data_IF_637313760702
#
_entry.id   IF_637313760702
#
_cell.length_a   1.000
_cell.length_b   1.000
_cell.length_c   1.000
_cell.angle_alpha   90.00
_cell.angle_beta   90.00
_cell.angle_gamma   90.00
#
_symmetry.space_group_name_H-M   'P 1'
#
loop_
_entity.id
_entity.type
_entity.pdbx_description
1 polymer ?
#
# COMPACT_ATOMS: atom_id res chain seq x y z
N UNK A 1 -64.19 -2.20 -40.70
CA UNK A 1 -63.74 -1.86 -39.51
C UNK A 1 -62.44 -2.11 -39.14
N UNK A 2 -62.05 -0.89 -38.37
CA UNK A 2 -60.78 -0.99 -38.24
C UNK A 2 -60.64 -0.83 -36.51
N UNK A 3 -59.80 -1.98 -36.23
CA UNK A 3 -59.82 -2.20 -34.61
C UNK A 3 -57.88 -1.72 -34.70
N UNK A 4 -57.88 -0.72 -34.16
CA UNK A 4 -56.03 -0.29 -33.68
C UNK A 4 -55.48 -1.25 -33.16
N UNK A 5 -54.26 -2.26 -33.49
CA UNK A 5 -53.76 -2.72 -33.22
C UNK A 5 -52.87 -2.32 -32.40
N UNK A 6 -52.76 -2.18 -31.00
CA UNK A 6 -52.22 -1.56 -30.15
C UNK A 6 -50.91 -2.37 -29.63
N UNK A 7 -49.86 -1.48 -30.58
CA UNK A 7 -47.95 -1.65 -30.05
C UNK A 7 -47.65 -1.96 -28.73
N UNK A 8 -48.05 -2.80 -28.26
CA UNK A 8 -47.54 -3.07 -26.63
C UNK A 8 -46.34 -3.21 -26.49
N UNK A 9 -45.60 -3.97 -27.65
CA UNK A 9 -44.11 -4.28 -27.32
C UNK A 9 -42.65 -3.00 -27.98
N UNK A 10 -43.85 -2.40 -28.86
CA UNK A 10 -42.83 -0.76 -28.93
C UNK A 10 -42.92 0.05 -27.46
N UNK A 11 -44.13 0.09 -27.06
CA UNK A 11 -44.16 0.57 -26.06
C UNK A 11 -43.35 0.16 -24.77
N UNK A 12 -43.16 -1.06 -24.97
CA UNK A 12 -42.02 -1.66 -23.26
C UNK A 12 -40.75 -1.27 -24.00
N UNK A 13 -40.46 -1.68 -25.19
CA UNK A 13 -38.66 -1.44 -25.50
C UNK A 13 -38.59 -0.02 -25.32
N UNK A 14 -39.24 1.03 -25.67
CA UNK A 14 -38.92 2.40 -25.54
C UNK A 14 -38.54 2.69 -24.25
N UNK A 15 -39.48 2.03 -23.39
CA UNK A 15 -39.47 2.10 -21.65
C UNK A 15 -38.83 1.80 -20.90
N UNK A 16 -37.68 0.41 -21.75
CA UNK A 16 -36.63 0.28 -20.77
C UNK A 16 -35.39 0.76 -21.32
N UNK A 17 -35.69 0.85 -22.65
CA UNK A 17 -34.39 2.15 -23.43
C UNK A 17 -34.33 3.27 -22.89
N UNK A 18 -35.74 4.13 -22.05
CA UNK A 18 -35.62 5.20 -21.26
C UNK A 18 -35.21 5.17 -19.65
N UNK A 19 -35.56 3.99 -19.18
CA UNK A 19 -34.94 3.24 -18.07
C UNK A 19 -33.47 2.72 -17.98
N UNK A 20 -33.50 2.79 -19.23
CA UNK A 20 -31.01 2.32 -19.34
C UNK A 20 -30.76 3.36 -19.48
N UNK A 21 -31.01 4.31 -20.20
CA UNK A 21 -30.38 5.83 -20.28
C UNK A 21 -30.53 6.97 -18.90
N UNK A 22 -31.63 6.39 -18.62
CA UNK A 22 -31.73 7.31 -16.81
C UNK A 22 -30.28 6.60 -16.23
N UNK A 23 -30.51 5.30 -15.90
CA UNK A 23 -29.59 4.82 -15.20
C UNK A 23 -28.14 4.80 -15.38
N UNK A 24 -28.00 4.79 -17.12
CA UNK A 24 -26.41 5.25 -17.32
C UNK A 24 -26.61 7.12 -16.83
N UNK A 25 -27.17 7.83 -16.93
CA UNK A 25 -27.18 9.15 -16.48
C UNK A 25 -26.83 9.38 -15.02
N UNK A 26 -27.74 8.42 -14.16
CA UNK A 26 -27.55 8.29 -12.94
C UNK A 26 -25.91 7.67 -12.32
N UNK A 27 -25.27 6.91 -13.11
CA UNK A 27 -23.94 6.67 -12.78
C UNK A 27 -23.13 7.38 -13.59
N UNK A 28 -23.33 8.09 -14.29
CA UNK A 28 -22.70 9.09 -15.10
C UNK A 28 -22.36 10.54 -14.23
N UNK A 29 -23.73 10.34 -13.64
CA UNK A 29 -23.24 12.06 -12.10
C UNK A 29 -22.74 11.40 -11.04
N UNK A 30 -23.01 10.15 -10.77
CA UNK A 30 -21.99 9.63 -9.53
C UNK A 30 -20.78 9.49 -9.72
N UNK A 31 -20.16 9.14 -10.89
CA UNK A 31 -19.20 8.81 -10.96
C UNK A 31 -18.38 9.98 -11.14
N UNK A 32 -19.72 11.05 -11.77
CA UNK A 32 -18.45 12.65 -11.32
C UNK A 32 -18.86 13.33 -10.52
N UNK A 33 -19.53 13.45 -10.07
CA UNK A 33 -19.47 13.56 -8.05
C UNK A 33 -18.29 13.15 -7.47
N UNK A 34 -18.02 11.56 -7.83
CA UNK A 34 -17.01 10.77 -6.58
C UNK A 34 -15.69 10.76 -7.46
N UNK A 35 -15.41 11.28 -8.93
CA UNK A 35 -14.51 11.94 -9.30
C UNK A 35 -14.13 13.46 -9.12
N UNK A 36 -14.93 14.66 -8.57
CA UNK A 36 -14.62 15.57 -8.09
C UNK A 36 -14.30 15.55 -6.59
N UNK A 37 -14.81 14.75 -5.50
CA UNK A 37 -14.54 14.76 -4.55
C UNK A 37 -13.40 13.84 -4.35
N UNK A 38 -12.76 13.14 -4.83
CA UNK A 38 -11.28 12.25 -5.19
C UNK A 38 -10.37 13.48 -5.66
N UNK A 39 -10.73 14.77 -6.50
CA UNK A 39 -10.03 15.82 -7.00
C UNK A 39 -10.22 16.79 -5.63
N UNK A 40 -10.89 17.45 -5.12
CA UNK A 40 -10.95 17.82 -4.00
C UNK A 40 -9.72 17.41 -2.99
N UNK A 41 -9.85 15.84 -2.73
CA UNK A 41 -9.46 15.81 -1.69
C UNK A 41 -7.83 15.13 -2.18
N UNK A 42 -7.21 15.19 -3.31
CA UNK A 42 -6.11 15.42 -4.21
C UNK A 42 -5.64 16.67 -3.73
N UNK A 43 -6.73 17.49 -4.37
CA UNK A 43 -5.81 19.45 -4.47
C UNK A 43 -6.13 19.62 -2.75
N UNK A 44 -6.42 19.20 -1.60
CA UNK A 44 -6.53 19.39 -0.49
C UNK A 44 -4.73 19.12 0.11
N UNK A 45 -4.19 17.87 -0.67
CA UNK A 45 -3.64 17.17 -0.02
C UNK A 45 -2.05 18.03 -0.43
N UNK A 46 -2.08 18.51 -2.07
CA UNK A 46 -1.19 19.35 -2.46
C UNK A 46 -1.11 20.56 -2.29
N UNK A 47 -2.17 21.15 -1.80
CA UNK A 47 -2.03 22.52 -1.27
C UNK A 47 -1.30 22.22 0.43
N UNK A 48 -1.48 21.35 0.81
CA UNK A 48 -0.87 21.20 2.29
C UNK A 48 0.82 20.70 2.09
N UNK A 49 1.10 19.83 0.65
CA UNK A 49 2.39 19.75 0.81
C UNK A 49 3.51 20.85 0.29
N UNK A 50 3.14 22.83 0.05
CA UNK A 50 3.82 23.41 -0.28
C UNK A 50 4.45 23.97 0.87
N UNK A 51 3.42 23.90 1.85
CA UNK A 51 3.77 25.22 3.50
C UNK A 51 5.03 23.89 4.23
N UNK A 52 4.51 23.09 3.99
CA UNK A 52 5.46 21.70 4.54
C UNK A 52 7.22 21.57 4.60
N UNK A 53 7.77 22.05 3.78
CA UNK A 53 8.82 21.82 3.04
C UNK A 53 9.65 23.57 3.23
N UNK A 54 9.29 24.35 3.87
CA UNK A 54 10.51 25.16 4.72
C UNK A 54 11.24 24.85 5.19
N UNK A 55 12.58 24.27 5.18
CA UNK A 55 13.76 23.92 5.35
C UNK A 55 14.35 24.44 6.58
N UNK A 56 13.33 25.77 7.12
CA UNK A 56 13.66 26.02 8.28
C UNK A 56 13.27 25.79 9.47
N UNK A 57 12.54 25.55 8.98
CA UNK A 57 11.12 24.52 10.46
C UNK A 57 12.14 23.44 11.13
N UNK A 58 11.78 23.90 12.66
CA UNK A 58 12.31 22.50 13.29
C UNK A 58 11.89 21.42 13.08
N UNK A 59 12.56 20.16 13.51
CA UNK A 59 11.39 19.02 12.98
C UNK A 59 10.36 18.57 14.36
N UNK A 60 10.57 19.23 15.20
CA UNK A 60 9.23 19.20 16.32
C UNK A 60 8.45 19.90 15.46
N UNK A 61 8.80 21.47 14.99
CA UNK A 61 7.51 22.33 14.64
C UNK A 61 6.70 21.67 13.13
N UNK A 62 7.71 20.96 12.51
CA UNK A 62 6.91 20.32 11.05
C UNK A 62 6.31 19.16 11.54
N UNK A 63 6.32 17.83 12.53
CA UNK A 63 5.86 17.19 13.31
C UNK A 63 4.33 17.97 14.19
N UNK A 64 4.49 18.68 14.27
CA UNK A 64 3.42 19.75 14.40
C UNK A 64 2.30 19.72 13.65
N UNK A 65 2.77 20.87 12.90
CA UNK A 65 2.19 20.83 11.46
C UNK A 65 1.61 19.46 10.74
N UNK A 66 2.26 18.37 10.57
CA UNK A 66 1.52 17.09 9.99
C UNK A 66 0.47 16.85 11.45
N UNK A 67 0.38 16.45 12.60
CA UNK A 67 -0.42 16.64 13.57
C UNK A 67 -1.68 17.26 13.50
N UNK A 68 -1.48 18.39 12.97
CA UNK A 68 -2.21 19.57 13.16
C UNK A 68 -3.46 19.37 11.74
N UNK A 69 -2.49 19.07 10.74
CA UNK A 69 -3.32 18.94 9.35
C UNK A 69 -4.09 17.89 9.56
N UNK A 70 -3.16 16.32 9.97
CA UNK A 70 -3.55 15.01 9.71
C UNK A 70 -4.96 15.17 10.66
N UNK A 71 -4.92 16.25 11.92
CA UNK A 71 -6.47 15.84 12.83
C UNK A 71 -7.54 16.69 12.20
N UNK A 72 -7.66 17.70 11.27
CA UNK A 72 -8.32 17.91 10.49
C UNK A 72 -8.96 16.97 9.68
N UNK A 73 -8.30 16.11 8.87
CA UNK A 73 -8.53 15.36 7.56
C UNK A 73 -9.18 14.41 8.26
N UNK A 74 -9.05 13.84 9.75
CA UNK A 74 -9.60 12.75 10.44
C UNK A 74 -10.84 13.47 10.75
N UNK A 75 -11.15 14.47 10.75
CA UNK A 75 -12.35 14.62 11.41
C UNK A 75 -13.53 14.53 10.38
N UNK A 76 -13.02 15.11 9.68
CA UNK A 76 -14.02 15.06 8.08
C UNK A 76 -14.24 13.37 7.03
N UNK A 77 -12.56 12.96 7.10
CA UNK A 77 -12.68 11.82 6.45
C UNK A 77 -13.27 10.33 7.81
N UNK A 78 -12.82 10.27 8.60
CA UNK A 78 -12.77 9.44 9.88
C UNK A 78 -14.89 8.87 9.84
N UNK A 79 -15.93 9.70 9.59
CA UNK A 79 -16.89 9.29 9.66
C UNK A 79 -17.62 8.56 8.28
N UNK A 80 -16.87 8.26 7.31
CA UNK A 80 -17.29 7.58 5.84
C UNK A 80 -17.18 6.20 6.07
N UNK A 81 -17.94 5.87 6.60
CA UNK A 81 -17.71 4.07 6.84
C UNK A 81 -17.45 3.36 5.88
N UNK A 82 -18.02 4.07 4.93
CA UNK A 82 -17.79 2.69 3.30
C UNK A 82 -16.69 3.43 2.62
N UNK A 83 -15.53 4.22 2.74
CA UNK A 83 -14.52 4.46 2.50
C UNK A 83 -13.53 3.58 3.81
N UNK A 84 -13.87 3.33 4.98
CA UNK A 84 -13.16 2.48 5.90
C UNK A 84 -13.48 0.91 5.35
N UNK A 85 -14.35 0.79 5.21
CA UNK A 85 -14.54 -0.80 4.64
C UNK A 85 -13.82 -1.08 3.52
N UNK A 86 -14.02 -0.03 2.34
CA UNK A 86 -13.37 -0.40 1.07
C UNK A 86 -11.53 0.01 1.09
N UNK A 87 -11.37 0.39 2.08
CA UNK A 87 -9.79 0.88 2.77
C UNK A 87 -9.39 -0.68 3.36
N UNK A 88 -10.37 -1.57 4.34
CA UNK A 88 -9.86 -2.36 4.86
C UNK A 88 -9.66 -3.89 4.17
N UNK A 89 -10.90 -3.38 3.13
CA UNK A 89 -10.86 -4.76 2.13
C UNK A 89 -9.54 -4.40 1.39
N UNK A 90 -9.39 -3.70 0.38
CA UNK A 90 -8.23 -3.70 -0.08
C UNK A 90 -6.84 -4.31 1.04
N UNK A 91 -6.78 -3.54 1.95
CA UNK A 91 -5.49 -3.84 2.52
C UNK A 91 -5.18 -5.61 2.94
N UNK A 92 -6.53 -5.93 3.06
CA UNK A 92 -7.32 -7.44 3.63
C UNK A 92 -6.62 -8.10 1.95
N UNK A 93 -6.73 -7.76 1.38
CA UNK A 93 -6.94 -8.49 -0.32
C UNK A 93 -5.45 -8.20 -0.77
N UNK A 94 -4.50 -7.27 -0.64
CA UNK A 94 -3.21 -6.58 -1.25
C UNK A 94 -2.15 -7.52 -0.39
N UNK A 95 -2.51 -7.51 1.39
CA UNK A 95 -1.70 -8.51 1.88
C UNK A 95 -1.77 -9.71 1.92
N UNK A 96 -2.80 -10.53 1.55
CA UNK A 96 -2.89 -11.96 1.49
C UNK A 96 -2.33 -12.33 -0.20
N UNK A 97 -2.51 -11.29 -1.17
CA UNK A 97 -1.92 -11.39 -2.24
C UNK A 97 -0.12 -11.54 -2.22
N UNK A 98 0.27 -10.55 -1.43
CA UNK A 98 2.04 -10.32 -1.13
C UNK A 98 2.16 -11.40 -1.01
N UNK A 99 0.98 -12.07 0.80
CA UNK A 99 1.70 -13.37 1.12
C UNK A 99 1.46 -14.54 0.36
N UNK A 100 0.58 -14.36 -0.81
CA UNK A 100 0.83 -15.37 -1.76
C UNK A 100 2.46 -15.48 -2.84
N UNK A 101 2.08 -14.49 -2.98
CA UNK A 101 3.60 -13.99 -4.00
C UNK A 101 5.09 -13.80 -3.19
N UNK A 102 4.92 -14.31 -1.75
CA UNK A 102 6.02 -14.57 -1.27
C UNK A 102 6.63 -16.21 -1.05
N UNK A 103 8.09 -16.20 -1.65
CA UNK A 103 8.75 -17.57 -1.57
C UNK A 103 9.52 -17.38 -0.74
N UNK A 104 10.80 -16.78 -0.83
CA UNK A 104 11.80 -16.72 0.08
C UNK A 104 12.60 -15.37 0.03
N UNK A 105 12.57 -14.87 -0.89
CA UNK A 105 13.18 -13.11 -0.97
C UNK A 105 11.52 -12.10 -1.34
N UNK A 106 11.93 -11.17 -1.09
CA UNK A 106 10.87 -10.02 -1.86
C UNK A 106 11.64 -9.64 -2.66
N UNK A 107 10.99 -9.67 -4.17
CA UNK A 107 11.34 -8.30 -5.55
C UNK A 107 11.33 -7.54 -4.92
N UNK A 108 11.74 -6.16 -5.71
CA UNK A 108 11.10 -4.71 -5.74
C UNK A 108 10.02 -4.18 -5.15
N UNK A 109 9.26 -4.72 -6.49
CA UNK A 109 7.87 -4.21 -6.23
C UNK A 109 6.69 -4.82 -5.00
N UNK A 110 7.30 -6.26 -4.56
CA UNK A 110 6.66 -6.40 -3.28
C UNK A 110 7.03 -5.94 -1.89
N UNK A 111 8.64 -5.77 -2.10
CA UNK A 111 9.00 -4.89 -1.07
C UNK A 111 8.61 -3.51 -0.75
N UNK A 112 8.19 -2.73 -2.30
CA UNK A 112 7.51 -1.64 -1.95
C UNK A 112 5.97 -1.91 -1.82
N UNK A 113 5.62 -2.64 -2.38
CA UNK A 113 3.94 -2.56 -1.61
C UNK A 113 3.46 -3.06 -0.42
N UNK A 114 4.73 -4.16 0.40
CA UNK A 114 4.90 -4.11 1.59
C UNK A 114 5.05 -2.83 2.32
N UNK A 115 5.71 -2.01 2.20
CA UNK A 115 6.39 -0.61 2.64
C UNK A 115 5.38 0.38 2.60
N UNK A 116 4.13 0.19 1.57
CA UNK A 116 2.97 0.87 1.09
C UNK A 116 1.75 0.31 2.16
N UNK A 117 1.55 -0.84 2.46
CA UNK A 117 0.72 -1.40 3.18
C UNK A 117 0.87 -1.48 4.42
N UNK A 118 2.00 -1.66 4.75
CA UNK A 118 2.54 -1.13 6.67
C UNK A 118 2.06 0.29 6.58
N UNK A 119 2.28 1.53 5.85
CA UNK A 119 2.22 2.44 6.25
C UNK A 119 0.43 2.55 6.40
N UNK A 120 -0.24 2.33 5.45
CA UNK A 120 -1.84 2.26 4.85
C UNK A 120 -2.23 1.60 6.27
N UNK A 121 -1.99 0.59 6.36
CA UNK A 121 -2.50 -0.22 7.66
C UNK A 121 -2.53 1.33 8.86
N UNK A 122 -1.47 1.37 9.10
CA UNK A 122 -1.39 2.48 10.26
C UNK A 122 -2.22 4.16 9.85
N UNK A 123 -2.16 4.61 9.03
CA UNK A 123 -3.12 5.42 8.27
C UNK A 123 -4.22 4.71 8.38
N UNK A 124 -5.30 4.02 8.24
CA UNK A 124 -5.81 3.57 8.44
C UNK A 124 -6.77 3.20 9.67
N UNK A 125 -5.91 2.98 10.80
CA UNK A 125 -6.06 2.65 11.84
C UNK A 125 -6.10 3.95 12.67
N UNK A 126 -5.18 5.10 12.16
CA UNK A 126 -5.47 6.42 12.71
C UNK A 126 -6.49 7.20 12.51
N UNK A 127 -7.24 6.95 11.03
CA UNK A 127 -8.49 7.64 10.61
C UNK A 127 -9.58 7.18 11.16
N UNK A 128 -9.75 6.16 10.96
CA UNK A 128 -10.46 4.84 11.04
C UNK A 128 -11.28 4.57 13.11
N UNK A 129 -9.99 4.52 13.38
CA UNK A 129 -9.92 3.38 14.74
C UNK A 129 -10.08 1.61 14.71
N UNK A 130 -10.25 1.54 13.50
CA UNK A 130 -10.57 0.21 12.84
C UNK A 130 -9.00 -0.67 13.54
N UNK A 131 -9.23 -1.92 14.36
CA UNK A 131 -8.43 -2.69 14.33
C UNK A 131 -8.81 -3.80 14.48
N UNK A 132 -8.27 -4.85 13.29
CA UNK A 132 -8.64 -6.43 12.70
C UNK A 132 -7.49 -7.29 13.31
N UNK A 133 -7.58 -7.78 14.66
CA UNK A 133 -6.72 -8.96 15.54
C UNK A 133 -6.14 -9.97 14.37
N UNK A 134 -7.08 -10.29 13.30
CA UNK A 134 -6.36 -11.07 12.70
C UNK A 134 -5.13 -10.31 11.81
N UNK A 135 -5.75 -9.38 11.18
CA UNK A 135 -4.92 -8.81 10.46
C UNK A 135 -3.44 -8.16 11.26
N UNK A 136 -3.71 -7.72 12.22
CA UNK A 136 -2.54 -7.31 13.10
C UNK A 136 -1.06 -8.84 13.52
N UNK A 137 -2.14 -9.82 13.44
CA UNK A 137 -0.70 -10.84 13.70
C UNK A 137 -0.41 -11.77 12.38
N UNK A 138 -1.55 -11.24 11.15
CA UNK A 138 -0.67 -11.53 9.74
C UNK A 138 0.12 -10.66 9.41
N UNK A 139 -0.05 -9.28 9.76
CA UNK A 139 1.48 -8.21 9.74
C UNK A 139 2.63 -8.50 10.28
N UNK A 140 2.42 -8.94 11.60
CA UNK A 140 3.30 -9.42 12.42
C UNK A 140 3.98 -10.48 11.73
N UNK A 141 3.45 -11.39 11.79
CA UNK A 141 4.35 -12.82 11.48
C UNK A 141 5.08 -12.77 9.87
N UNK A 142 4.13 -11.58 8.90
CA UNK A 142 5.08 -11.31 7.77
C UNK A 142 6.52 -10.67 7.84
N UNK A 143 6.46 -9.32 8.87
CA UNK A 143 6.92 -8.62 9.67
C UNK A 143 8.65 -9.60 10.19
N UNK A 144 7.85 -11.02 10.76
CA UNK A 144 9.16 -11.81 10.99
C UNK A 144 10.10 -12.80 9.96
N UNK A 145 9.39 -12.66 8.72
CA UNK A 145 9.77 -13.18 7.56
C UNK A 145 10.62 -12.18 6.74
N UNK A 146 10.65 -10.47 6.64
CA UNK A 146 10.92 -10.10 6.19
C UNK A 146 11.26 -8.75 7.21
N UNK A 147 12.60 -8.86 7.66
CA UNK A 147 13.07 -8.69 9.35
C UNK A 147 13.36 -7.00 8.83
N UNK A 148 13.76 -6.61 7.28
CA UNK A 148 14.27 -5.43 6.83
C UNK A 148 14.14 -5.30 5.64
N UNK A 149 13.65 -4.19 5.16
CA UNK A 149 13.54 -3.81 3.81
C UNK A 149 14.46 -2.17 3.55
N UNK A 150 15.03 -2.43 2.29
CA UNK A 150 15.75 -0.86 1.85
C UNK A 150 15.05 -0.16 1.33
N UNK A 151 14.66 1.59 1.81
CA UNK A 151 13.72 2.17 1.23
C UNK A 151 14.62 2.83 0.43
N UNK A 152 16.05 4.07 0.68
CA UNK A 152 16.54 4.37 -0.49
C UNK A 152 17.90 4.57 0.14
N UNK A 153 18.92 4.35 -1.02
CA UNK A 153 20.41 4.05 -0.34
C UNK A 153 20.90 3.23 0.67
N UNK A 154 20.98 3.66 1.58
CA UNK A 154 21.64 2.78 2.93
C UNK A 154 20.47 3.13 4.34
N UNK A 155 19.05 3.42 3.92
CA UNK A 155 18.21 3.91 4.76
C UNK A 155 17.56 2.24 4.74
N UNK A 156 17.79 1.86 6.10
CA UNK A 156 16.62 0.64 6.01
C UNK A 156 15.36 1.03 6.90
N UNK A 157 14.60 -0.07 6.54
CA UNK A 157 13.36 0.13 6.88
C UNK A 157 13.05 -1.57 7.63
N UNK A 158 12.30 -0.89 9.04
CA UNK A 158 12.18 -2.49 9.79
C UNK A 158 10.48 -2.31 10.27
N UNK A 159 10.13 -3.04 9.74
CA UNK A 159 8.54 -3.31 8.82
C UNK A 159 7.75 -3.32 11.07
N UNK A 160 8.45 -4.54 11.88
CA UNK A 160 7.97 -4.63 13.24
C UNK A 160 8.28 -4.06 13.81
N UNK A 161 9.40 -3.28 14.04
CA UNK A 161 9.81 -2.06 14.73
C UNK A 161 8.51 -0.91 14.44
N UNK A 162 8.61 -0.59 13.39
CA UNK A 162 7.73 0.32 12.97
C UNK A 162 6.14 0.69 12.77
N UNK A 163 5.40 -1.18 12.56
CA UNK A 163 4.36 -1.31 13.20
C UNK A 163 4.34 -1.06 14.81
N UNK A 164 5.28 -1.56 15.76
CA UNK A 164 4.97 -1.51 17.13
C UNK A 164 4.93 -0.25 17.63
N UNK A 165 5.41 0.73 16.94
CA UNK A 165 5.78 1.90 17.18
C UNK A 165 4.32 2.92 16.71
N UNK A 166 3.82 2.74 15.90
CA UNK A 166 2.53 3.04 15.70
C UNK A 166 1.24 2.47 15.76
N UNK A 167 1.47 1.17 16.20
CA UNK A 167 0.12 0.80 16.57
C UNK A 167 0.29 0.29 18.27
N UNK A 168 0.28 0.91 19.45
CA UNK A 168 0.84 0.29 20.86
C UNK A 168 0.23 -0.60 20.89
N UNK A 169 -1.59 -0.78 20.46
CA UNK A 169 -2.21 -1.83 21.14
C UNK A 169 -0.93 -3.62 20.30
N UNK A 170 -0.38 -3.78 18.97
CA UNK A 170 0.17 -4.44 18.91
C UNK A 170 1.29 -4.98 19.89
N UNK A 171 1.69 -3.58 20.54
CA UNK A 171 2.70 -3.83 21.42
C UNK A 171 2.86 -4.86 22.57
N UNK A 172 1.27 -5.21 22.87
CA UNK A 172 0.89 -6.43 24.28
C UNK A 172 0.49 -7.73 23.00
N UNK A 173 0.86 -7.68 21.77
CA UNK A 173 0.62 -8.83 21.57
C UNK A 173 2.01 -9.43 21.43
N UNK A 174 3.47 -8.94 21.25
CA UNK A 174 4.60 -9.24 21.63
C UNK A 174 5.55 -9.10 23.22
N UNK A 175 5.74 -10.35 23.42
CA UNK A 175 6.63 -10.54 24.85
C UNK A 175 7.66 -9.73 24.34
N UNK A 176 8.63 -8.99 25.46
CA UNK A 176 9.59 -8.79 25.78
C UNK A 176 10.92 -9.62 24.72
N UNK A 177 10.87 -10.19 25.28
CA UNK A 177 11.19 -12.18 24.79
C UNK A 177 11.38 -12.18 23.16
N UNK A 178 10.61 -12.19 22.53
CA UNK A 178 10.08 -12.30 20.86
C UNK A 178 10.46 -11.08 20.35
N UNK A 179 10.28 -9.96 21.77
CA UNK A 179 11.17 -8.25 20.41
C UNK A 179 12.79 -8.60 20.89
N UNK A 180 13.46 -8.83 21.72
CA UNK A 180 15.05 -9.38 21.63
C UNK A 180 14.85 -10.57 20.57
N UNK A 181 14.49 -11.45 20.29
CA UNK A 181 14.89 -12.37 19.32
C UNK A 181 14.19 -11.67 18.35
N UNK A 182 13.37 -11.09 18.01
CA UNK A 182 13.78 -10.19 16.96
C UNK A 182 15.04 -9.30 16.51
N UNK A 183 15.21 -8.48 17.36
CA UNK A 183 16.43 -7.75 17.04
C UNK A 183 17.57 -8.63 16.51
N UNK A 184 18.01 -9.76 17.25
CA UNK A 184 18.76 -10.29 16.74
C UNK A 184 18.57 -11.32 15.62
N UNK A 185 16.97 -12.04 15.38
CA UNK A 185 17.10 -12.38 13.86
C UNK A 185 17.27 -11.43 12.49
N UNK A 186 17.18 -10.29 13.17
CA UNK A 186 17.78 -9.13 12.22
C UNK A 186 18.90 -8.92 11.83
N UNK A 187 19.58 -8.86 13.42
CA UNK A 187 21.28 -8.98 13.18
C UNK A 187 21.70 -9.92 12.38
N UNK A 188 21.44 -11.37 12.65
CA UNK A 188 21.80 -12.03 11.35
C UNK A 188 21.05 -12.47 10.18
N UNK A 189 20.03 -12.01 10.20
CA UNK A 189 19.51 -11.52 8.30
C UNK A 189 20.13 -10.64 8.08
N UNK A 190 20.76 -9.39 8.42
CA UNK A 190 21.92 -8.43 7.47
C UNK A 190 23.09 -9.03 7.29
N UNK A 191 23.58 -9.88 8.28
CA UNK A 191 24.93 -10.15 8.36
C UNK A 191 24.82 -11.15 6.97
N UNK A 192 23.79 -12.27 6.57
CA UNK A 192 23.70 -13.22 6.13
C UNK A 192 23.44 -12.32 4.40
N UNK A 193 22.80 -11.38 4.44
CA UNK A 193 22.73 -10.43 3.48
C UNK A 193 23.51 -10.06 2.99
N UNK A 194 24.72 -9.35 3.50
CA UNK A 194 25.93 -8.89 3.69
C UNK A 194 26.90 -10.09 2.62
N UNK A 195 26.82 -11.20 3.35
CA UNK A 195 27.83 -12.33 3.41
C UNK A 195 27.16 -12.91 2.02
N UNK A 196 25.99 -12.73 1.49
CA UNK A 196 25.24 -13.37 0.08
C UNK A 196 25.32 -12.39 -0.93
N UNK A 197 25.75 -11.09 -0.43
CA UNK A 197 26.01 -10.16 -1.54
C UNK A 197 27.13 -10.24 -2.43
N UNK A 198 28.66 -10.61 -1.23
CA UNK A 198 29.70 -10.53 -1.83
C UNK A 198 30.09 -11.73 -2.86
N UNK A 199 28.97 -12.89 -2.53
CA UNK A 199 29.01 -14.28 -2.92
C UNK A 199 28.69 -13.79 -4.73
N UNK A 200 27.53 -12.95 -4.70
CA UNK A 200 26.55 -13.13 -5.50
C UNK A 200 27.20 -12.11 -6.81
N UNK A 201 27.86 -10.80 -6.36
CA UNK A 201 28.61 -10.61 -6.81
C UNK A 201 30.33 -10.94 -7.48
N UNK A 202 30.63 -11.62 -7.09
CA UNK A 202 31.48 -12.55 -7.66
C UNK A 202 30.84 -13.82 -8.30
N UNK A 203 29.84 -14.21 -8.26
CA UNK A 203 29.25 -15.17 -9.37
C UNK A 203 28.68 -14.36 -10.23
N UNK A 204 28.17 -13.18 -10.42
CA UNK A 204 27.83 -12.11 -11.36
C UNK A 204 29.07 -12.02 -12.79
N UNK A 205 30.16 -11.49 -11.67
CA UNK A 205 31.56 -11.17 -12.15
C UNK A 205 32.26 -12.38 -12.90
N UNK A 206 32.17 -13.47 -12.34
CA UNK A 206 32.83 -15.10 -13.13
C UNK A 206 31.90 -15.12 -14.34
N UNK A 207 30.17 -14.49 -14.56
CA UNK A 207 29.61 -15.61 -15.20
C UNK A 207 29.55 -14.39 -16.18
N UNK A 208 29.88 -12.89 -16.01
CA UNK A 208 29.97 -11.83 -16.89
C UNK A 208 30.87 -11.87 -17.99
N UNK A 209 32.12 -12.39 -17.14
CA UNK A 209 33.77 -12.48 -17.61
C UNK A 209 33.46 -13.38 -18.56
N UNK A 210 32.91 -14.53 -18.33
CA UNK A 210 32.59 -15.62 -19.36
C UNK A 210 32.13 -15.42 -20.56
N UNK A 211 30.57 -15.49 -20.27
CA UNK A 211 29.77 -14.69 -21.95
C UNK A 211 30.42 -13.46 -22.67
N UNK A 212 31.26 -12.54 -22.15
CA UNK A 212 32.18 -11.96 -22.76
C UNK A 212 33.11 -12.36 -23.46
N UNK A 213 34.10 -13.40 -23.09
CA UNK A 213 34.86 -14.48 -23.34
C UNK A 213 34.50 -15.03 -24.20
N UNK A 214 33.42 -15.76 -24.10
CA UNK A 214 32.28 -16.41 -25.32
C UNK A 214 31.58 -15.68 -26.85
N UNK A 215 31.25 -14.52 -26.32
CA UNK A 215 31.12 -13.57 -27.15
C UNK A 215 32.49 -13.31 -28.18
N UNK A 216 33.20 -12.45 -27.19
CA UNK A 216 34.81 -12.88 -28.60
C UNK A 216 34.92 -13.76 -28.93
N UNK A 217 35.02 -14.45 -28.80
CA UNK A 217 35.38 -16.05 -30.27
C UNK A 217 34.75 -16.53 -30.53
N UNK A 218 33.22 -15.61 -30.63
CA UNK A 218 32.16 -16.32 -31.92
C UNK A 218 32.16 -15.02 -32.51
N UNK A 219 32.60 -14.15 -32.42
CA UNK A 219 32.60 -12.85 -33.25
C UNK A 219 34.51 -12.89 -34.20
N UNK A 220 34.79 -13.89 -34.12
CA UNK A 220 35.66 -13.87 -34.48
C UNK A 220 35.76 -15.41 -36.47
N UNK A 221 34.66 -15.60 -36.87
CA UNK A 221 34.83 -16.04 -37.61
C UNK A 221 33.82 -15.79 -39.23
#
# INVERSE_FOLDING_TARGET
MGGTDWDFDRSEDESQKVVGEIQLRMYGQFLEKYSLQLQEIKDALENNKRDFWDMSIDPASLQRAVEESFTAIKSDVGKNVLLAEELHLYLKISLNTLESKFTEQLDFESAELWVKLSSLYILNFNLFGTSDKRMNKQLLEFSKKIPSVTLYGNVLWYPEHFLVTHLPHMNKLIDKKAQQSAMLTRQNYLQQKSQSLQKNTQTFIFQWSRYGLVASKNGEG
#
